data_IF_785179550083
#
_entry.id   IF_785179550083
#
_cell.length_a   1.000
_cell.length_b   1.000
_cell.length_c   1.000
_cell.angle_alpha   90.00
_cell.angle_beta   90.00
_cell.angle_gamma   90.00
#
_symmetry.space_group_name_H-M   'P 1'
#
loop_
_entity.id
_entity.type
_entity.pdbx_description
1 polymer ?
#
# COMPACT_ATOMS: atom_id res chain seq x y z
N UNK A 1 16.81 -19.45 29.26
CA UNK A 1 15.53 -18.97 28.65
C UNK A 1 16.08 -19.51 27.21
N UNK A 2 14.69 -19.55 26.59
CA UNK A 2 14.42 -19.84 25.24
C UNK A 2 14.07 -18.75 24.37
N UNK A 3 14.56 -17.92 23.81
CA UNK A 3 13.98 -16.63 23.11
C UNK A 3 13.38 -18.02 21.80
N UNK A 4 12.23 -18.73 21.66
CA UNK A 4 11.51 -19.48 20.46
C UNK A 4 11.56 -18.07 18.98
N UNK A 5 11.78 -16.79 19.19
CA UNK A 5 11.75 -16.01 17.85
C UNK A 5 10.51 -15.43 17.91
N UNK A 6 10.47 -14.47 16.65
CA UNK A 6 8.84 -14.00 16.42
C UNK A 6 8.62 -14.65 14.54
N UNK A 7 7.05 -14.95 14.39
CA UNK A 7 6.60 -15.43 13.36
C UNK A 7 5.51 -14.12 13.03
N UNK A 8 5.77 -13.86 11.58
CA UNK A 8 5.62 -12.59 11.34
C UNK A 8 3.96 -13.08 10.40
N UNK A 9 2.89 -12.56 11.30
CA UNK A 9 2.11 -12.45 10.03
C UNK A 9 1.45 -11.45 9.48
N UNK A 10 1.27 -11.12 8.38
CA UNK A 10 1.22 -10.12 7.43
C UNK A 10 -0.39 -9.42 7.44
N UNK A 11 -0.34 -8.38 8.30
CA UNK A 11 -1.60 -7.80 8.29
C UNK A 11 -2.49 -8.53 9.63
N UNK A 12 -1.60 -9.38 9.87
CA UNK A 12 -2.16 -9.96 11.07
C UNK A 12 -2.88 -11.13 10.85
N UNK A 13 -2.74 -11.55 9.70
CA UNK A 13 -2.98 -13.03 8.66
C UNK A 13 -5.11 -12.58 8.25
N UNK A 14 -5.23 -11.88 8.03
CA UNK A 14 -6.53 -11.06 7.59
C UNK A 14 -6.68 -11.87 6.01
N UNK A 15 -7.65 -12.50 5.71
CA UNK A 15 -7.80 -12.89 4.47
C UNK A 15 -8.70 -11.60 3.97
N UNK A 16 -8.08 -11.20 2.56
CA UNK A 16 -8.75 -10.37 1.41
C UNK A 16 -9.21 -11.03 0.54
N UNK A 17 -10.77 -10.74 0.06
CA UNK A 17 -11.21 -10.91 -1.17
C UNK A 17 -11.88 -9.85 -1.41
N UNK A 18 -11.80 -9.39 -2.90
CA UNK A 18 -12.86 -8.32 -3.65
C UNK A 18 -13.69 -9.17 -5.01
N UNK A 19 -14.73 -8.74 -4.54
CA UNK A 19 -16.19 -8.87 -5.46
C UNK A 19 -15.62 -10.64 -5.54
N UNK A 20 -15.80 -11.09 -4.48
CA UNK A 20 -15.50 -12.26 -3.74
C UNK A 20 -14.41 -13.33 -4.27
N UNK A 21 -13.51 -12.36 -5.30
CA UNK A 21 -12.30 -13.43 -5.47
C UNK A 21 -11.02 -12.92 -4.34
N UNK A 22 -10.75 -13.90 -3.73
CA UNK A 22 -9.37 -14.24 -2.96
C UNK A 22 -7.99 -13.49 -3.55
N UNK A 23 -7.36 -12.34 -2.68
CA UNK A 23 -6.44 -11.49 -3.10
C UNK A 23 -5.29 -11.38 -2.23
N UNK A 24 -4.46 -12.22 -2.59
CA UNK A 24 -3.00 -12.69 -2.34
C UNK A 24 -2.08 -11.24 -1.84
N UNK A 25 -1.89 -11.09 -0.67
CA UNK A 25 -0.91 -9.80 -0.68
C UNK A 25 0.17 -9.94 -1.13
N UNK A 26 1.18 -11.04 -1.45
CA UNK A 26 2.12 -11.33 -1.91
C UNK A 26 2.06 -11.18 -3.71
N UNK A 27 1.14 -10.86 -3.91
CA UNK A 27 0.80 -10.86 -5.71
C UNK A 27 0.48 -9.26 -5.77
N UNK A 28 0.29 -8.76 -4.58
CA UNK A 28 0.12 -6.78 -5.14
C UNK A 28 1.40 -5.96 -4.76
N UNK A 29 1.31 -5.24 -5.20
CA UNK A 29 2.93 -3.96 -5.20
C UNK A 29 2.47 -2.94 -4.03
N UNK A 30 2.82 -2.16 -3.29
CA UNK A 30 2.52 -1.50 -2.69
C UNK A 30 2.78 -0.10 -2.96
N UNK A 31 1.68 0.73 -3.02
CA UNK A 31 1.52 2.27 -3.91
C UNK A 31 1.72 2.88 -2.11
N UNK A 32 3.02 3.85 -2.49
CA UNK A 32 3.54 4.46 -1.37
C UNK A 32 3.66 4.37 -0.03
N UNK A 33 4.27 2.74 -0.15
CA UNK A 33 4.17 1.50 1.43
C UNK A 33 3.02 1.78 2.14
N UNK A 34 1.65 2.34 1.99
CA UNK A 34 0.70 2.45 2.87
C UNK A 34 -0.89 1.95 2.36
N UNK A 35 -0.87 1.68 1.01
CA UNK A 35 -1.85 1.03 0.40
C UNK A 35 -1.39 -0.32 -0.40
N UNK A 36 -2.48 -1.19 -1.19
CA UNK A 36 -2.03 -2.04 -2.44
C UNK A 36 -2.90 -2.13 -3.57
N UNK A 37 -1.97 -2.65 -4.41
CA UNK A 37 -2.69 -2.90 -5.64
C UNK A 37 -3.57 -3.69 -5.63
N UNK A 38 -5.01 -3.34 -6.74
CA UNK A 38 -6.47 -4.30 -6.73
C UNK A 38 -6.73 -4.40 -5.20
N UNK A 39 -6.55 -3.66 -4.00
CA UNK A 39 -6.91 -3.73 -2.83
C UNK A 39 -7.54 -2.73 -2.29
N UNK A 40 -9.34 -1.81 -2.84
CA UNK A 40 -9.34 -1.27 -2.71
C UNK A 40 -9.72 -0.54 -1.29
N UNK A 41 -9.65 0.75 -0.97
CA UNK A 41 -10.06 1.45 0.56
C UNK A 41 -9.62 0.85 1.55
N UNK A 42 -7.97 -0.23 1.12
CA UNK A 42 -7.35 -0.82 2.11
C UNK A 42 -6.26 0.37 2.73
N UNK A 43 -5.63 0.69 3.55
CA UNK A 43 -4.83 2.01 4.32
C UNK A 43 -3.80 0.68 5.21
N UNK A 44 -2.75 0.10 5.29
CA UNK A 44 -1.65 0.57 6.31
C UNK A 44 -0.47 0.79 6.26
N UNK A 45 -0.42 0.52 7.94
CA UNK A 45 1.03 1.86 7.93
C UNK A 45 2.17 0.14 8.40
N UNK A 46 3.06 0.38 7.54
CA UNK A 46 4.68 -0.34 8.24
C UNK A 46 5.43 0.53 8.56
N UNK A 47 6.47 -0.12 9.78
CA UNK A 47 6.97 0.65 10.33
C UNK A 47 8.22 1.05 10.03
N UNK A 48 8.63 2.13 9.69
CA UNK A 48 10.19 2.32 9.78
C UNK A 48 11.35 1.96 10.75
N UNK A 49 12.39 0.82 10.19
CA UNK A 49 13.55 -0.15 10.93
C UNK A 49 14.17 0.62 11.98
N UNK A 50 14.01 1.98 12.20
CA UNK A 50 14.83 3.21 13.13
C UNK A 50 14.48 4.03 14.53
N UNK A 51 13.13 4.35 13.32
CA UNK A 51 12.30 5.32 14.23
C UNK A 51 11.31 4.92 14.69
N UNK A 52 10.37 5.61 15.47
CA UNK A 52 9.19 5.42 16.22
C UNK A 52 8.14 5.10 15.53
N UNK A 53 7.66 4.18 15.75
CA UNK A 53 6.50 3.31 14.35
C UNK A 53 5.35 4.31 14.41
N UNK A 54 5.18 5.18 15.42
CA UNK A 54 4.06 6.00 16.06
C UNK A 54 4.25 7.12 14.78
N UNK A 55 5.23 7.79 14.36
CA UNK A 55 5.73 8.90 13.06
C UNK A 55 5.27 8.40 12.21
N UNK A 56 4.86 7.12 11.67
CA UNK A 56 4.39 6.28 10.16
C UNK A 56 3.25 7.01 10.40
N UNK A 57 2.96 5.97 11.68
CA UNK A 57 1.26 6.37 11.62
C UNK A 57 0.82 7.52 11.60
N UNK A 58 1.23 8.81 12.13
CA UNK A 58 1.18 10.05 11.93
C UNK A 58 0.88 10.65 10.45
N UNK A 59 2.16 10.23 9.67
CA UNK A 59 2.67 10.48 8.04
C UNK A 59 1.07 9.52 7.25
N UNK A 60 0.98 8.78 7.57
CA UNK A 60 0.09 8.22 6.95
C UNK A 60 -1.50 8.35 7.23
N UNK A 61 -1.34 8.81 8.26
CA UNK A 61 -3.02 9.54 8.84
C UNK A 61 -3.14 10.53 8.27
N UNK A 62 -2.78 11.53 7.64
CA UNK A 62 -2.43 12.61 7.06
C UNK A 62 -2.87 12.67 5.54
N UNK A 63 -2.08 11.67 5.47
CA UNK A 63 -2.48 11.15 3.56
C UNK A 63 -3.81 10.97 3.53
N UNK A 64 -3.95 9.58 4.93
CA UNK A 64 -5.27 9.25 4.09
C UNK A 64 -6.93 10.37 4.46
N UNK A 65 -6.55 11.57 5.45
CA UNK A 65 -7.46 12.47 5.50
C UNK A 65 -7.48 13.01 4.53
N UNK A 66 -6.31 13.51 3.24
CA UNK A 66 -6.57 14.02 1.97
C UNK A 66 -7.43 12.84 0.79
N UNK A 67 -7.07 11.56 1.23
CA UNK A 67 -7.80 10.62 0.12
C UNK A 67 -9.35 10.94 0.63
N UNK A 68 -9.52 10.95 1.96
CA UNK A 68 -11.52 11.06 2.50
C UNK A 68 -11.63 12.08 1.77
N UNK A 69 -11.07 13.53 1.94
CA UNK A 69 -11.31 14.76 2.00
C UNK A 69 -11.51 14.64 0.00
N UNK A 70 -10.70 14.16 -0.62
CA UNK A 70 -10.72 13.69 -1.69
C UNK A 70 -11.95 13.07 -2.75
N UNK A 71 -12.84 11.94 -1.92
CA UNK A 71 -13.62 11.21 -1.57
C UNK A 71 -15.25 11.49 -1.79
N UNK A 72 -14.86 12.80 -0.36
CA UNK A 72 -15.88 12.88 -0.07
C UNK A 72 -16.86 14.74 -1.38
N UNK A 73 -15.35 14.98 -1.67
CA UNK A 73 -15.22 15.77 -2.48
C UNK A 73 -16.18 15.48 -3.98
N UNK A 74 -15.59 14.18 -4.45
CA UNK A 74 -15.54 13.81 -5.93
C UNK A 74 -17.08 13.21 -5.51
N UNK A 75 -17.95 12.43 -4.68
CA UNK A 75 -18.57 11.62 -4.35
C UNK A 75 -18.28 10.20 -4.99
N UNK A 76 -16.78 10.15 -4.50
CA UNK A 76 -16.24 8.49 -4.79
C UNK A 76 -16.50 7.78 -3.67
N UNK A 77 -16.68 6.33 -3.83
CA UNK A 77 -16.88 5.58 -3.24
C UNK A 77 -15.52 4.27 -2.39
N UNK A 78 -15.02 4.29 -3.96
CA UNK A 78 -13.92 2.90 -4.10
C UNK A 78 -12.67 4.25 -4.43
N UNK A 79 -11.65 3.71 -3.89
CA UNK A 79 -9.79 4.33 -3.89
C UNK A 79 -9.04 3.31 -4.06
N UNK A 80 -8.83 3.07 -4.82
CA UNK A 80 -7.47 1.89 -5.28
C UNK A 80 -6.43 2.02 -6.13
N UNK A 81 -5.07 1.77 -5.82
CA UNK A 81 -3.89 1.80 -6.96
C UNK A 81 -4.27 0.67 -7.63
N UNK A 82 -3.62 1.31 -8.86
CA UNK A 82 -3.88 0.50 -9.77
C UNK A 82 -2.62 0.51 -10.89
N UNK A 83 -1.59 -0.72 -11.08
CA UNK A 83 -0.33 -0.47 -11.91
C UNK A 83 -0.93 -0.46 -13.12
N UNK A 84 -0.82 0.30 -13.94
CA UNK A 84 -1.17 0.14 -15.21
C UNK A 84 0.17 -0.73 -15.59
N UNK A 85 1.49 -0.72 -15.45
CA UNK A 85 2.36 -0.63 -16.13
C UNK A 85 3.43 -2.14 -16.13
N UNK A 86 2.73 -3.23 -17.02
CA UNK A 86 3.70 -4.54 -16.81
C UNK A 86 5.00 -4.76 -16.95
N UNK A 87 5.68 -3.88 -17.26
CA UNK A 87 6.98 -4.01 -16.89
C UNK A 87 7.86 -3.50 -15.90
N UNK A 88 6.62 -2.77 -14.56
CA UNK A 88 7.13 -2.67 -13.43
C UNK A 88 8.24 -3.56 -12.90
N UNK A 89 9.36 -3.35 -12.64
CA UNK A 89 10.19 -4.07 -12.10
C UNK A 89 9.93 -4.13 -10.17
N UNK A 90 9.58 -5.41 -9.90
CA UNK A 90 9.12 -5.64 -8.38
C UNK A 90 10.38 -5.68 -7.46
N UNK A 91 10.62 -5.65 -6.31
CA UNK A 91 11.70 -6.06 -5.42
C UNK A 91 10.65 -6.66 -3.87
N UNK A 92 11.25 -7.36 -3.39
CA UNK A 92 10.83 -7.80 -1.90
C UNK A 92 10.47 -6.96 -1.64
N UNK A 93 9.50 -6.67 -0.04
CA UNK A 93 9.30 -6.23 0.85
C UNK A 93 10.42 -5.36 1.71
N UNK A 94 10.79 -4.20 1.53
CA UNK A 94 11.87 -3.35 2.24
C UNK A 94 13.01 -3.93 2.54
N UNK A 95 14.18 -3.29 3.01
CA UNK A 95 15.44 -3.94 3.32
C UNK A 95 15.44 -3.71 5.44
N UNK A 96 14.75 -4.75 5.72
CA UNK A 96 15.02 -5.02 6.93
C UNK A 96 16.27 -5.81 7.12
N UNK A 97 17.14 -6.17 8.57
CA UNK A 97 18.12 -7.15 8.71
C UNK A 97 17.65 -8.11 9.89
N UNK A 98 16.48 -7.86 10.13
CA UNK A 98 16.27 -9.04 10.94
C UNK A 98 15.70 -10.22 10.04
N UNK A 99 16.49 -11.05 11.05
CA UNK A 99 16.07 -12.99 10.25
C UNK A 99 14.48 -13.28 10.39
N UNK A 100 13.53 -12.79 11.66
CA UNK A 100 12.38 -13.11 11.57
C UNK A 100 11.73 -12.39 10.29
N UNK A 101 12.37 -11.12 10.14
CA UNK A 101 11.54 -10.37 8.46
C UNK A 101 12.23 -11.53 7.68
N UNK A 102 12.77 -11.71 7.55
CA UNK A 102 13.18 -12.30 6.02
C UNK A 102 12.63 -13.45 6.09
N UNK A 103 12.30 -14.43 7.04
CA UNK A 103 11.27 -15.66 6.89
C UNK A 103 9.89 -15.41 6.63
N UNK A 104 9.65 -14.01 6.77
CA UNK A 104 8.20 -13.68 6.57
C UNK A 104 8.14 -13.00 5.24
N UNK A 105 9.08 -12.66 4.62
CA UNK A 105 9.44 -11.39 3.93
C UNK A 105 7.92 -12.18 2.72
N UNK A 106 8.05 -13.17 2.24
CA UNK A 106 7.17 -13.82 1.22
C UNK A 106 5.86 -13.52 1.35
N UNK A 107 5.44 -13.44 2.28
CA UNK A 107 3.94 -13.19 2.85
C UNK A 107 3.22 -11.43 2.89
N UNK A 108 4.49 -10.81 2.49
CA UNK A 108 4.76 -9.37 2.73
C UNK A 108 3.95 -9.32 0.87
N UNK A 109 3.26 -7.68 0.54
CA UNK A 109 3.64 -6.93 -0.69
C UNK A 109 4.93 -6.57 -1.12
N UNK A 110 5.11 -6.74 -2.56
CA UNK A 110 6.15 -6.21 -3.45
C UNK A 110 6.28 -4.76 -3.25
N UNK A 111 7.19 -4.35 -3.42
CA UNK A 111 7.54 -2.70 -3.70
C UNK A 111 8.50 -3.00 -5.02
N UNK A 112 8.79 -1.57 -5.19
CA UNK A 112 9.61 -1.09 -6.64
C UNK A 112 10.63 -0.46 -6.22
N UNK A 113 11.52 -0.13 -7.54
CA UNK A 113 12.79 1.03 -7.07
C UNK A 113 11.93 2.87 -7.85
N UNK A 114 10.89 2.62 -7.26
CA UNK A 114 10.86 4.34 -8.55
C UNK A 114 8.77 4.16 -7.58
N UNK A 115 8.77 5.75 -7.66
CA UNK A 115 7.12 6.13 -7.28
C UNK A 115 6.03 5.87 -8.56
N UNK A 116 5.19 5.89 -7.88
CA UNK A 116 4.54 5.72 -6.31
C UNK A 116 4.66 4.18 -5.45
N UNK A 117 5.17 3.16 -6.24
CA UNK A 117 5.20 1.58 -6.11
C UNK A 117 6.85 1.55 -5.02
N UNK A 118 7.57 2.17 -4.45
CA UNK A 118 8.39 2.16 -3.83
C UNK A 118 7.70 2.32 -2.49
N UNK A 119 8.09 1.58 -1.52
CA UNK A 119 8.16 1.51 0.32
C UNK A 119 9.59 2.04 0.98
N UNK A 120 8.83 3.48 0.54
CA UNK A 120 10.69 4.46 1.28
C UNK A 120 10.43 4.66 2.84
N UNK A 121 11.24 3.81 3.32
CA UNK A 121 11.45 3.91 4.67
C UNK A 121 11.92 4.94 5.41
N UNK A 122 12.95 6.32 4.98
CA UNK A 122 13.13 7.72 5.52
C UNK A 122 12.00 8.39 5.42
N UNK A 123 11.73 8.76 7.14
CA UNK A 123 10.79 9.52 7.75
C UNK A 123 10.42 10.87 6.81
N UNK A 124 12.09 11.53 6.34
CA UNK A 124 11.73 12.93 5.51
C UNK A 124 11.15 13.40 4.62
N UNK A 125 11.57 12.03 3.54
CA UNK A 125 11.49 11.67 2.44
C UNK A 125 9.77 11.52 2.39
N UNK A 126 9.51 10.27 2.77
CA UNK A 126 8.43 9.94 2.89
C UNK A 126 7.22 10.78 3.43
N UNK A 127 7.36 11.90 4.74
CA UNK A 127 6.90 12.58 4.79
C UNK A 127 6.25 13.65 3.95
N UNK A 128 7.27 14.21 3.27
CA UNK A 128 7.07 15.22 1.69
C UNK A 128 6.81 14.61 1.37
N UNK A 129 6.58 13.22 0.65
CA UNK A 129 6.16 12.76 -0.54
C UNK A 129 4.42 12.64 -0.21
N UNK A 130 4.30 12.20 0.74
CA UNK A 130 3.04 12.05 1.57
C UNK A 130 1.75 13.13 1.58
N UNK A 131 2.98 14.15 1.66
CA UNK A 131 1.96 15.50 2.05
C UNK A 131 2.03 16.63 0.88
N UNK A 132 2.39 16.33 -0.01
CA UNK A 132 2.79 17.07 -1.68
C UNK A 132 2.28 16.75 -2.55
N UNK A 133 2.06 14.90 -2.70
CA UNK A 133 1.76 14.47 -3.71
C UNK A 133 0.43 14.87 -4.07
N UNK A 134 0.44 15.01 -5.49
CA UNK A 134 -1.03 14.93 -6.21
C UNK A 134 -2.00 14.13 -5.71
N UNK A 135 -3.31 13.30 -5.57
CA UNK A 135 -3.94 12.11 -5.48
C UNK A 135 -4.66 11.50 -7.15
N UNK A 136 -4.67 12.64 -7.98
CA UNK A 136 -4.66 11.86 -9.33
C UNK A 136 -3.70 11.46 -10.29
N UNK A 137 -2.63 11.03 -9.96
CA UNK A 137 -1.70 10.56 -9.96
C UNK A 137 -1.55 9.74 -11.42
N UNK A 138 -2.58 9.29 -11.76
CA UNK A 138 -2.95 8.67 -12.84
C UNK A 138 -2.67 6.78 -12.40
N UNK A 139 -1.76 6.56 -11.43
CA UNK A 139 -1.83 5.41 -10.63
C UNK A 139 -2.87 5.19 -9.38
N UNK A 140 -3.52 5.95 -9.08
CA UNK A 140 -4.38 6.25 -8.14
C UNK A 140 -5.71 6.21 -8.81
N UNK A 141 -6.43 5.30 -8.45
CA UNK A 141 -8.27 5.05 -9.19
C UNK A 141 -8.97 5.41 -8.30
N UNK A 142 -9.84 6.51 -8.33
CA UNK A 142 -11.32 6.29 -7.58
C UNK A 142 -12.15 6.49 -8.24
N UNK A 143 -13.46 5.98 -8.21
CA UNK A 143 -14.97 5.80 -8.98
C UNK A 143 -15.69 5.76 -7.80
N UNK A 144 -17.28 5.46 -8.04
CA UNK A 144 -18.02 5.33 -7.64
C UNK A 144 -18.98 4.07 -7.90
N UNK A 145 -19.33 3.72 -7.41
CA UNK A 145 -20.19 2.34 -7.05
C UNK A 145 -21.79 2.59 -8.29
N UNK A 146 -21.67 2.01 -9.24
CA UNK A 146 -22.91 2.26 -10.10
C UNK A 146 -22.78 3.11 -11.27
N UNK A 147 -21.22 3.81 -11.40
CA UNK A 147 -20.80 4.28 -12.55
C UNK A 147 -20.28 2.75 -13.21
N UNK A 148 -20.78 1.68 -14.48
CA UNK A 148 -20.07 1.15 -15.17
C UNK A 148 -18.99 1.56 -16.02
N UNK A 149 -18.18 1.40 -15.75
CA UNK A 149 -16.81 1.78 -16.75
C UNK A 149 -17.18 1.21 -18.16
N UNK A 150 -17.56 2.38 -19.11
CA UNK A 150 -17.97 1.74 -20.58
C UNK A 150 -16.86 1.16 -20.60
N UNK A 151 -17.43 0.12 -21.68
CA UNK A 151 -16.18 -0.87 -21.95
C UNK A 151 -15.47 -0.35 -23.17
N UNK A 152 -14.21 -0.82 -23.14
CA UNK A 152 -13.27 -0.35 -24.29
C UNK A 152 -13.93 -0.89 -25.46
N UNK A 153 -14.63 0.19 -26.94
CA UNK A 153 -14.69 -0.50 -28.03
C UNK A 153 -13.51 -1.05 -28.31
N UNK A 154 -13.76 -2.01 -28.88
CA UNK A 154 -12.87 -3.01 -29.41
C UNK A 154 -12.06 -2.40 -30.73
#
# INVERSE_FOLDING_TARGET
MTATGLELLALGGIEFSVDGVKRELPASVTYRGMMMTDLPNLICSFPYPHVAWTLRVEVVAEHFQRILEHMDRGGYDTCVPVNSDASLGTRSFGDYTSNYVERGKHLFPKSADMEPWDLDLNLRRDRKNLRTHQLEDGTLSFTQSGQTAAAPTA
#
